data_IF_625733187099
#
_entry.id   IF_625733187099
#
_cell.length_a   1.000
_cell.length_b   1.000
_cell.length_c   1.000
_cell.angle_alpha   90.00
_cell.angle_beta   90.00
_cell.angle_gamma   90.00
#
_symmetry.space_group_name_H-M   'P 1'
#
loop_
_entity.id
_entity.type
_entity.pdbx_description
1 polymer ?
#
# COMPACT_ATOMS: atom_id res chain seq x y z
N UNK A 1 2.23 38.27 -19.05
CA UNK A 1 3.33 36.97 -18.26
C UNK A 1 2.25 35.84 -17.21
N UNK A 2 2.06 36.90 -16.27
CA UNK A 2 0.82 36.58 -15.00
C UNK A 2 -0.64 36.00 -15.25
N UNK A 3 -1.28 36.58 -16.53
CA UNK A 3 -2.09 35.85 -17.45
C UNK A 3 -2.23 34.74 -17.98
N UNK A 4 -0.97 34.49 -18.92
CA UNK A 4 -0.71 33.03 -19.59
C UNK A 4 -0.43 31.97 -18.66
N UNK A 5 0.34 32.28 -17.41
CA UNK A 5 0.20 31.62 -16.32
C UNK A 5 -0.92 30.82 -15.49
N UNK A 6 -1.96 31.80 -15.69
CA UNK A 6 -3.17 31.36 -15.22
C UNK A 6 -4.20 30.87 -16.37
N UNK A 7 -3.94 30.83 -17.64
CA UNK A 7 -4.68 29.97 -18.62
C UNK A 7 -4.10 28.58 -18.81
N UNK A 8 -2.66 28.54 -18.54
CA UNK A 8 -2.53 27.12 -18.35
C UNK A 8 -2.67 26.18 -16.79
N UNK A 9 -2.96 26.46 -16.14
CA UNK A 9 -3.03 26.16 -15.00
C UNK A 9 -4.72 25.52 -15.05
N UNK A 10 -5.74 26.76 -15.99
CA UNK A 10 -7.19 26.41 -16.39
C UNK A 10 -7.13 24.56 -17.46
N UNK A 11 -6.31 25.05 -18.01
CA UNK A 11 -6.14 23.84 -19.58
C UNK A 11 -5.31 22.57 -18.49
N UNK A 12 -4.32 22.57 -17.61
CA UNK A 12 -4.43 21.59 -16.98
C UNK A 12 -5.42 20.85 -16.15
N UNK A 13 -6.41 21.70 -15.73
CA UNK A 13 -7.36 21.08 -14.62
C UNK A 13 -8.25 20.65 -15.20
N UNK A 14 -8.60 20.71 -16.50
CA UNK A 14 -9.65 20.65 -17.48
C UNK A 14 -9.00 19.20 -17.97
N UNK A 15 -8.14 18.94 -18.30
CA UNK A 15 -7.24 17.55 -19.09
C UNK A 15 -7.59 16.88 -17.59
N UNK A 16 -7.48 17.00 -16.48
CA UNK A 16 -7.62 15.82 -15.48
C UNK A 16 -8.92 15.40 -14.69
N UNK A 17 -9.78 16.55 -15.67
CA UNK A 17 -11.95 16.10 -15.28
C UNK A 17 -12.34 15.18 -16.56
N UNK A 18 -11.31 15.40 -17.60
CA UNK A 18 -12.21 14.58 -19.02
C UNK A 18 -11.80 13.26 -18.82
N UNK A 19 -10.58 12.55 -17.83
CA UNK A 19 -10.37 11.63 -17.89
C UNK A 19 -11.26 10.40 -17.35
N UNK A 20 -11.85 10.87 -16.74
CA UNK A 20 -13.08 10.43 -15.98
C UNK A 20 -14.23 9.86 -16.15
N UNK A 21 -14.64 10.06 -17.83
CA UNK A 21 -16.10 9.94 -18.09
C UNK A 21 -15.87 8.48 -19.38
N UNK A 22 -16.29 7.46 -19.50
CA UNK A 22 -15.97 6.45 -20.13
C UNK A 22 -17.30 6.52 -21.06
N UNK A 23 -17.65 7.12 -22.28
CA UNK A 23 -18.97 7.15 -22.63
C UNK A 23 -19.16 6.11 -23.86
N UNK A 24 -19.84 4.70 -23.42
CA UNK A 24 -20.14 3.51 -23.53
C UNK A 24 -20.17 3.82 -25.36
N UNK A 25 -19.60 3.04 -26.41
CA UNK A 25 -19.44 3.29 -27.60
C UNK A 25 -19.74 1.41 -28.22
N UNK A 26 -21.08 1.28 -28.41
CA UNK A 26 -21.01 0.32 -29.29
C UNK A 26 -20.55 -0.37 -30.49
N UNK A 27 -20.76 -1.90 -30.25
CA UNK A 27 -20.18 -2.97 -31.17
C UNK A 27 -20.21 -2.83 -32.45
N UNK A 28 -19.49 -3.06 -33.10
CA UNK A 28 -19.63 -3.15 -34.62
C UNK A 28 -18.37 -4.61 -34.81
N UNK A 29 -19.47 -5.73 -35.93
CA UNK A 29 -18.75 -7.01 -36.16
C UNK A 29 -18.40 -6.81 -37.54
N UNK A 30 -16.52 -7.14 -37.07
CA UNK A 30 -16.18 -7.81 -38.81
C UNK A 30 -15.54 -9.42 -38.40
N UNK A 31 -15.72 -10.43 -39.93
CA UNK A 31 -15.84 -11.14 -40.07
C UNK A 31 -14.46 -12.36 -40.14
N UNK A 32 -14.95 -13.35 -39.51
CA UNK A 32 -13.33 -14.78 -39.59
C UNK A 32 -13.37 -14.99 -40.91
N UNK A 33 -11.55 -15.05 -40.96
CA UNK A 33 -11.07 -16.12 -42.37
C UNK A 33 -10.65 -17.48 -41.29
N UNK A 34 -11.07 -18.40 -42.71
CA UNK A 34 -10.57 -19.64 -42.57
C UNK A 34 -9.70 -19.88 -42.79
N UNK A 35 -8.42 -20.63 -42.34
CA UNK A 35 -7.53 -21.28 -42.89
C UNK A 35 -7.11 -22.79 -42.75
N UNK A 36 -7.15 -23.94 -43.40
CA UNK A 36 -7.26 -24.86 -43.02
C UNK A 36 -5.73 -25.33 -43.02
N UNK A 37 -5.46 -26.32 -42.06
CA UNK A 37 -4.64 -28.04 -42.16
C UNK A 37 -3.11 -28.08 -42.94
N UNK A 38 -2.22 -28.62 -42.02
CA UNK A 38 -1.14 -29.38 -42.01
C UNK A 38 -0.75 -30.58 -41.24
N UNK A 39 -1.19 -31.91 -41.54
CA UNK A 39 -0.47 -32.82 -41.23
C UNK A 39 0.74 -33.03 -39.94
N UNK A 40 0.23 -33.81 -38.80
CA UNK A 40 1.03 -35.00 -37.86
C UNK A 40 2.22 -35.32 -38.76
N UNK A 41 2.94 -35.31 -37.39
CA UNK A 41 4.36 -36.51 -37.48
C UNK A 41 4.36 -36.72 -35.96
N UNK A 42 4.83 -37.83 -35.70
CA UNK A 42 4.74 -39.18 -34.63
C UNK A 42 6.45 -39.18 -34.29
N UNK A 43 6.24 -39.58 -32.88
CA UNK A 43 7.26 -39.63 -32.23
C UNK A 43 9.05 -40.72 -32.13
N UNK A 44 9.97 -40.77 -31.95
CA UNK A 44 10.35 -41.20 -30.33
C UNK A 44 10.64 -40.53 -29.44
N UNK A 45 10.54 -41.58 -28.22
CA UNK A 45 10.46 -41.08 -26.70
C UNK A 45 11.93 -41.07 -26.48
N UNK A 46 12.53 -41.39 -24.79
CA UNK A 46 12.97 -40.21 -24.01
C UNK A 46 14.46 -40.28 -23.37
N UNK A 47 15.18 -39.62 -23.37
CA UNK A 47 16.32 -39.05 -23.02
C UNK A 47 16.31 -38.36 -21.87
N UNK A 48 16.99 -38.90 -20.42
CA UNK A 48 17.44 -38.70 -19.76
C UNK A 48 18.53 -37.61 -19.58
N UNK A 49 18.12 -36.39 -18.53
CA UNK A 49 18.66 -35.10 -18.58
C UNK A 49 18.54 -34.66 -17.04
N UNK A 50 19.68 -34.79 -16.04
CA UNK A 50 19.87 -34.04 -14.94
C UNK A 50 19.00 -33.17 -14.81
N UNK A 51 18.22 -33.18 -13.01
CA UNK A 51 18.20 -31.90 -12.63
C UNK A 51 19.38 -31.91 -11.89
N UNK A 52 20.57 -30.83 -12.29
CA UNK A 52 21.09 -29.55 -12.00
C UNK A 52 20.05 -28.88 -11.12
N UNK A 53 20.31 -28.88 -9.12
CA UNK A 53 19.73 -27.65 -8.68
C UNK A 53 20.62 -26.76 -8.93
N UNK A 54 20.76 -25.41 -9.81
CA UNK A 54 21.14 -24.61 -9.62
C UNK A 54 20.34 -23.04 -8.63
N UNK A 55 21.05 -23.66 -7.66
CA UNK A 55 20.31 -22.40 -6.12
C UNK A 55 21.11 -21.39 -7.10
N UNK A 56 20.28 -20.63 -7.70
CA UNK A 56 20.48 -19.09 -8.08
C UNK A 56 21.08 -18.36 -6.58
N UNK A 57 22.14 -18.21 -6.02
CA UNK A 57 22.75 -17.41 -5.20
C UNK A 57 22.45 -15.85 -5.49
N UNK A 58 20.96 -15.23 -5.30
CA UNK A 58 20.65 -14.08 -5.48
C UNK A 58 21.63 -13.07 -4.56
N UNK A 59 22.81 -12.54 -5.31
CA UNK A 59 23.43 -11.79 -4.60
C UNK A 59 23.63 -10.22 -5.03
N UNK A 60 22.25 -9.72 -4.48
CA UNK A 60 21.94 -8.21 -4.19
C UNK A 60 23.37 -7.67 -4.38
N UNK A 61 23.78 -7.57 -5.58
CA UNK A 61 24.49 -6.17 -5.53
C UNK A 61 24.25 -4.56 -5.30
N UNK A 62 25.24 -4.00 -4.27
CA UNK A 62 24.46 -2.88 -3.44
C UNK A 62 25.05 -2.05 -4.59
N UNK A 63 24.24 -1.19 -4.82
CA UNK A 63 24.41 0.30 -5.64
C UNK A 63 24.79 1.68 -4.90
N UNK A 64 25.30 2.30 -5.51
CA UNK A 64 26.23 3.80 -5.03
C UNK A 64 25.04 4.47 -4.03
N UNK A 65 25.29 4.36 -3.08
CA UNK A 65 24.28 5.36 -1.89
C UNK A 65 23.09 4.66 -0.92
N UNK A 66 23.14 3.50 -1.69
CA UNK A 66 22.39 2.43 -0.17
C UNK A 66 22.96 2.50 0.99
N UNK A 67 22.81 2.96 2.16
CA UNK A 67 23.45 2.53 3.77
C UNK A 67 22.23 1.98 4.04
N UNK A 68 22.62 0.39 3.79
CA UNK A 68 22.37 -0.85 4.87
C UNK A 68 22.40 -0.87 6.12
N UNK A 69 21.31 -0.20 6.87
CA UNK A 69 21.86 -0.31 8.41
C UNK A 69 21.83 -1.67 9.28
N UNK A 70 21.33 -2.35 8.97
CA UNK A 70 21.52 -3.70 9.30
C UNK A 70 21.45 -4.87 8.44
N UNK A 71 22.08 -6.03 8.23
CA UNK A 71 21.81 -7.01 7.60
C UNK A 71 21.73 -8.15 8.05
N UNK A 72 21.60 -8.54 9.57
CA UNK A 72 20.60 -9.89 10.41
C UNK A 72 19.90 -10.46 9.28
N UNK A 73 20.81 -11.73 8.75
CA UNK A 73 19.75 -12.28 7.35
C UNK A 73 18.75 -12.78 8.07
N UNK A 74 17.81 -12.78 8.96
CA UNK A 74 16.49 -13.14 9.81
C UNK A 74 15.62 -11.90 10.81
N UNK A 75 16.66 -10.62 10.62
CA UNK A 75 15.77 -9.68 10.76
C UNK A 75 15.29 -8.40 10.44
N UNK A 76 14.66 -7.56 10.90
CA UNK A 76 14.07 -6.91 10.24
C UNK A 76 15.00 -5.93 9.24
N UNK A 77 14.78 -6.08 7.83
CA UNK A 77 15.47 -5.13 7.09
C UNK A 77 15.34 -3.33 7.53
N UNK A 78 16.10 -2.58 7.12
CA UNK A 78 16.08 -1.42 7.46
C UNK A 78 16.75 -0.97 6.70
N UNK A 79 16.09 0.38 5.48
CA UNK A 79 16.50 1.09 4.74
C UNK A 79 16.24 2.58 4.74
N UNK A 80 16.75 3.33 4.55
CA UNK A 80 17.03 4.66 4.64
C UNK A 80 17.27 5.34 2.95
N UNK A 81 15.98 5.83 2.16
CA UNK A 81 16.45 6.47 0.47
C UNK A 81 15.54 7.32 0.63
N UNK A 82 16.21 8.43 -0.66
CA UNK A 82 15.83 9.31 -1.19
C UNK A 82 17.09 10.25 -1.24
N UNK A 83 16.95 11.37 -1.83
CA UNK A 83 17.91 13.03 -2.06
C UNK A 83 17.38 13.08 -0.82
N UNK A 84 18.69 14.35 -0.84
CA UNK A 84 18.58 15.01 1.27
C UNK A 84 17.04 15.81 0.80
N UNK A 85 16.15 15.51 0.00
CA UNK A 85 14.80 16.19 0.44
C UNK A 85 13.97 15.32 1.41
N UNK A 86 13.78 14.22 1.07
CA UNK A 86 12.61 13.48 1.89
C UNK A 86 13.41 12.05 2.38
N UNK A 87 13.50 12.07 3.60
CA UNK A 87 14.06 10.21 3.94
C UNK A 87 12.71 9.53 3.82
N UNK A 88 12.59 8.38 3.07
CA UNK A 88 12.04 7.22 3.24
C UNK A 88 12.77 6.05 3.86
N UNK A 89 11.79 5.61 4.83
CA UNK A 89 12.35 4.85 5.57
C UNK A 89 11.30 3.24 5.49
N UNK A 90 12.20 2.02 5.15
CA UNK A 90 11.31 0.67 4.70
C UNK A 90 11.66 -0.49 6.04
N UNK A 91 10.68 -0.59 7.20
CA UNK A 91 10.58 -1.79 8.17
C UNK A 91 10.19 -2.53 7.17
N UNK A 92 10.86 -3.64 7.16
CA UNK A 92 10.38 -5.53 6.83
C UNK A 92 10.56 -6.17 7.63
N UNK A 93 9.25 -6.76 7.88
CA UNK A 93 9.66 -8.30 9.02
C UNK A 93 8.24 -9.23 8.66
N UNK A 94 8.13 -10.19 9.55
CA UNK A 94 7.18 -11.27 9.45
C UNK A 94 6.04 -11.59 10.53
N UNK A 95 4.98 -12.14 9.97
CA UNK A 95 4.18 -11.86 11.29
C UNK A 95 4.12 -13.48 11.41
N UNK A 96 4.01 -13.86 12.33
CA UNK A 96 3.86 -15.25 13.28
C UNK A 96 2.91 -16.29 12.31
N UNK A 97 3.56 -17.19 12.19
CA UNK A 97 2.82 -18.51 11.54
C UNK A 97 1.20 -18.87 12.08
N UNK A 98 1.35 -18.94 13.37
CA UNK A 98 0.29 -19.11 13.80
C UNK A 98 -0.73 -18.20 13.86
N UNK A 99 -0.40 -16.81 13.69
CA UNK A 99 -1.51 -15.24 13.02
C UNK A 99 -1.78 -15.83 12.12
N UNK A 100 -1.46 -16.17 11.10
CA UNK A 100 -1.41 -16.37 9.62
C UNK A 100 -2.85 -17.74 9.65
N UNK A 101 -2.57 -18.66 10.28
CA UNK A 101 -3.37 -19.49 10.29
C UNK A 101 -4.84 -19.45 11.12
N UNK A 102 -4.89 -18.39 11.90
CA UNK A 102 -6.21 -17.72 12.81
C UNK A 102 -6.83 -16.84 11.78
N UNK A 103 -5.77 -15.86 10.73
CA UNK A 103 -6.37 -15.23 9.78
C UNK A 103 -6.99 -16.02 8.65
N UNK A 104 -6.48 -17.19 8.09
CA UNK A 104 -7.12 -18.12 6.95
C UNK A 104 -8.72 -18.63 7.71
N UNK A 105 -9.11 -19.06 8.55
CA UNK A 105 -10.31 -18.83 9.35
C UNK A 105 -11.21 -18.02 9.11
N UNK A 106 -10.72 -16.54 9.17
CA UNK A 106 -11.64 -15.30 8.84
C UNK A 106 -12.47 -15.45 7.52
N UNK A 107 -13.84 -15.16 7.42
CA UNK A 107 -14.80 -15.89 6.37
C UNK A 107 -14.50 -14.82 5.28
N UNK A 108 -13.68 -14.01 5.63
CA UNK A 108 -13.40 -12.85 4.34
C UNK A 108 -12.28 -13.76 3.59
N UNK A 109 -11.30 -14.36 4.06
CA UNK A 109 -10.18 -14.86 3.22
C UNK A 109 -10.01 -16.41 3.01
N UNK A 110 -11.30 -16.80 3.33
CA UNK A 110 -12.15 -18.40 2.89
C UNK A 110 -13.32 -18.51 2.17
N UNK A 111 -14.00 -17.26 1.73
CA UNK A 111 -15.07 -17.32 0.83
C UNK A 111 -15.02 -17.51 -0.31
N UNK A 112 -15.97 -18.46 -1.00
CA UNK A 112 -16.19 -18.17 -2.21
C UNK A 112 -16.72 -16.77 -2.86
N UNK A 113 -15.68 -16.44 -4.24
CA UNK A 113 -16.07 -15.50 -4.78
C UNK A 113 -16.81 -14.33 -4.91
N UNK A 114 -18.05 -14.77 -4.76
CA UNK A 114 -19.31 -14.84 -5.60
C UNK A 114 -20.06 -14.11 -3.72
N UNK A 115 -19.31 -14.13 -2.67
CA UNK A 115 -20.05 -13.61 -1.26
C UNK A 115 -19.24 -12.69 -0.99
N UNK A 116 -18.28 -12.53 -1.68
CA UNK A 116 -17.13 -11.12 -1.26
C UNK A 116 -17.91 -9.54 -1.22
N UNK A 117 -18.77 -9.49 -1.75
CA UNK A 117 -19.80 -8.32 -2.52
C UNK A 117 -20.47 -8.02 -1.09
N UNK A 118 -21.05 -9.47 -0.59
CA UNK A 118 -21.76 -9.44 0.73
C UNK A 118 -20.97 -9.16 1.62
N UNK A 119 -19.58 -9.10 1.77
CA UNK A 119 -18.60 -9.01 3.24
C UNK A 119 -18.19 -7.59 2.98
N UNK A 120 -18.54 -6.41 1.97
CA UNK A 120 -18.40 -5.24 1.68
C UNK A 120 -17.09 -4.92 0.86
N UNK A 121 -16.76 -5.71 0.24
CA UNK A 121 -15.70 -5.87 -1.25
C UNK A 121 -16.37 -4.86 -2.47
N UNK A 122 -16.03 -4.74 -3.18
CA UNK A 122 -15.93 -3.97 -4.40
C UNK A 122 -15.18 -4.42 -5.43
N UNK A 123 -15.68 -4.81 -6.56
CA UNK A 123 -15.12 -5.49 -7.88
C UNK A 123 -14.55 -3.64 -8.48
N UNK A 124 -13.08 -3.83 -8.84
CA UNK A 124 -12.17 -2.97 -8.85
C UNK A 124 -11.33 -2.80 -10.28
N UNK A 125 -11.89 -1.88 -11.59
CA UNK A 125 -11.07 -1.70 -12.62
C UNK A 125 -10.25 -1.01 -12.85
N UNK A 126 -8.80 -1.52 -11.84
CA UNK A 126 -7.50 -0.82 -12.03
C UNK A 126 -6.88 -0.68 -13.69
N UNK A 127 -6.86 -1.98 -14.29
CA UNK A 127 -6.60 -2.13 -15.12
C UNK A 127 -7.01 -2.88 -16.11
N UNK A 128 -8.00 -1.49 -17.16
CA UNK A 128 -8.81 -1.33 -18.26
C UNK A 128 -8.41 -2.34 -19.17
N UNK A 129 -6.99 -2.05 -19.89
CA UNK A 129 -6.84 -2.96 -21.10
C UNK A 129 -6.62 -4.43 -20.73
N UNK A 130 -6.26 -5.15 -19.56
CA UNK A 130 -6.58 -6.49 -18.77
C UNK A 130 -7.59 -6.42 -17.99
N UNK A 131 -8.80 -7.14 -18.42
CA UNK A 131 -9.60 -7.16 -17.95
C UNK A 131 -10.03 -8.63 -17.60
N UNK A 132 -9.07 -9.68 -17.98
CA UNK A 132 -8.92 -10.72 -16.82
C UNK A 132 -8.45 -11.30 -15.92
N UNK A 133 -7.49 -9.51 -15.61
CA UNK A 133 -6.84 -9.63 -14.17
C UNK A 133 -8.29 -8.84 -13.56
N UNK A 134 -8.69 -9.61 -11.88
CA UNK A 134 -9.91 -9.22 -11.48
C UNK A 134 -9.17 -8.70 -9.83
N UNK A 135 -10.03 -7.64 -9.70
CA UNK A 135 -9.01 -7.01 -8.29
C UNK A 135 -10.78 -6.35 -7.81
N UNK A 136 -10.65 -6.83 -6.23
CA UNK A 136 -11.51 -6.42 -5.69
C UNK A 136 -11.07 -5.66 -4.02
N UNK A 137 -11.14 -4.86 -3.19
CA UNK A 137 -11.50 -3.98 -2.45
C UNK A 137 -12.53 -3.98 -1.29
N UNK A 138 -11.69 -4.19 -0.13
CA UNK A 138 -12.79 -4.05 1.06
C UNK A 138 -12.46 -2.77 1.75
N UNK A 139 -12.81 -1.50 2.41
CA UNK A 139 -12.82 -0.78 3.18
C UNK A 139 -13.15 -1.22 4.55
N UNK A 140 -12.32 -1.29 5.76
CA UNK A 140 -12.84 -1.31 6.84
C UNK A 140 -12.26 -0.16 8.13
N UNK A 141 -12.41 -0.44 9.16
CA UNK A 141 -11.78 0.14 10.64
C UNK A 141 -11.12 -0.99 11.31
N UNK A 142 -9.86 -0.84 12.14
CA UNK A 142 -9.76 -1.23 13.18
C UNK A 142 -9.81 -0.84 14.36
N UNK A 143 -10.88 -0.18 14.44
CA UNK A 143 -10.94 0.66 15.93
C UNK A 143 -11.69 -0.34 17.08
N UNK A 144 -11.27 0.09 18.18
CA UNK A 144 -12.14 -1.11 19.06
C UNK A 144 -13.68 -1.59 18.85
N UNK A 145 -14.00 -0.27 18.57
CA UNK A 145 -15.97 -0.08 18.54
C UNK A 145 -16.13 -1.08 17.23
N UNK A 146 -17.45 -2.12 17.65
CA UNK A 146 -17.63 -3.05 16.29
C UNK A 146 -18.97 -1.81 15.76
N UNK A 147 -19.23 -0.61 15.97
CA UNK A 147 -20.20 0.37 14.92
C UNK A 147 -19.22 0.75 13.97
N UNK A 148 -19.87 0.88 12.68
CA UNK A 148 -19.08 1.86 11.77
C UNK A 148 -18.60 3.59 11.94
N UNK A 149 -17.46 3.40 11.66
CA UNK A 149 -16.40 4.74 11.70
C UNK A 149 -17.09 5.76 10.23
N UNK A 150 -17.53 6.92 10.19
CA UNK A 150 -17.79 7.43 9.11
C UNK A 150 -16.28 8.27 9.20
N UNK A 151 -15.81 7.94 7.58
CA UNK A 151 -14.20 8.33 7.61
C UNK A 151 -14.01 8.59 5.99
N UNK A 152 -13.00 9.01 5.43
CA UNK A 152 -12.44 8.99 3.84
C UNK A 152 -12.32 7.89 3.10
N UNK A 153 -12.99 7.17 2.42
CA UNK A 153 -12.38 6.52 0.95
C UNK A 153 -10.90 7.06 1.05
N UNK A 154 -10.04 6.19 0.76
CA UNK A 154 -9.05 6.45 0.18
C UNK A 154 -9.06 6.30 -1.23
N UNK A 155 -9.98 6.21 -1.81
CA UNK A 155 -9.85 5.70 -3.48
C UNK A 155 -9.89 6.96 -4.04
N UNK A 156 -11.07 6.82 -3.71
CA UNK A 156 -12.00 8.42 -4.15
C UNK A 156 -12.60 9.71 -3.83
N UNK A 157 -11.99 9.26 -2.55
CA UNK A 157 -12.29 10.79 -1.65
C UNK A 157 -13.28 10.83 -1.01
N UNK A 158 -14.35 10.06 -1.18
CA UNK A 158 -15.45 10.38 -0.87
C UNK A 158 -15.85 9.90 0.52
N UNK A 159 -17.08 10.44 1.49
CA UNK A 159 -17.31 10.02 2.89
C UNK A 159 -17.94 8.59 2.73
N UNK A 160 -17.68 7.63 3.28
CA UNK A 160 -18.32 6.13 3.62
C UNK A 160 -18.46 6.27 5.15
N UNK A 161 -19.11 5.48 5.60
CA UNK A 161 -19.28 4.25 6.87
C UNK A 161 -18.82 3.08 6.71
N UNK A 162 -17.28 3.14 7.13
CA UNK A 162 -16.20 2.22 7.17
C UNK A 162 -16.92 1.10 8.26
N UNK A 163 -17.43 -0.25 7.89
CA UNK A 163 -17.94 -1.36 9.31
C UNK A 163 -16.48 -1.95 9.48
N UNK A 164 -16.48 -2.03 11.18
CA UNK A 164 -15.41 -2.59 11.08
C UNK A 164 -15.02 -4.05 10.77
N UNK A 165 -13.77 -4.00 10.86
CA UNK A 165 -13.25 -5.44 10.23
C UNK A 165 -13.06 -6.36 11.05
N UNK A 166 -13.23 -7.71 10.84
CA UNK A 166 -13.29 -9.07 11.96
C UNK A 166 -12.53 -8.71 13.24
N UNK A 167 -13.18 -9.04 14.16
CA UNK A 167 -11.82 -8.69 15.59
C UNK A 167 -10.73 -9.26 15.78
N UNK A 168 -10.26 -10.06 15.00
CA UNK A 168 -8.62 -10.63 14.87
C UNK A 168 -7.65 -9.99 13.95
N UNK A 169 -8.70 -9.11 12.99
CA UNK A 169 -7.99 -8.24 12.10
C UNK A 169 -7.59 -6.87 12.82
N UNK A 170 -8.38 -6.20 13.68
CA UNK A 170 -8.76 -5.44 14.89
C UNK A 170 -7.47 -5.29 15.23
N UNK A 171 -7.98 -6.52 16.29
CA UNK A 171 -6.89 -6.93 17.57
C UNK A 171 -5.29 -6.49 16.85
N UNK A 172 -5.22 -7.13 15.92
CA UNK A 172 -3.60 -6.98 15.68
C UNK A 172 -3.08 -5.66 15.74
N UNK A 173 -3.94 -4.48 14.94
CA UNK A 173 -3.45 -3.10 14.94
C UNK A 173 -3.31 -2.08 16.03
N UNK A 174 -4.58 -2.78 17.10
CA UNK A 174 -4.48 -2.34 18.37
C UNK A 174 -3.52 -2.77 19.06
N UNK A 175 -3.06 -4.62 19.50
CA UNK A 175 -1.58 -4.63 19.90
C UNK A 175 -0.77 -4.23 19.26
N UNK A 176 -0.69 -4.25 18.14
CA UNK A 176 0.68 -2.89 17.59
C UNK A 176 0.61 -1.89 18.18
N UNK A 177 -0.71 -1.20 18.07
CA UNK A 177 -0.63 0.08 18.92
C UNK A 177 -0.14 0.24 20.65
N UNK A 178 -0.29 -0.37 21.19
CA UNK A 178 -0.14 -0.64 22.48
C UNK A 178 1.38 -0.91 22.87
N UNK A 179 1.42 -1.78 21.70
CA UNK A 179 2.73 -2.60 22.08
C UNK A 179 4.14 -1.35 21.92
N UNK A 180 3.64 -0.68 20.62
CA UNK A 180 4.20 0.42 20.62
C UNK A 180 4.59 1.08 20.13
N UNK A 181 3.48 2.03 21.88
CA UNK A 181 3.22 3.22 22.19
C UNK A 181 4.29 3.99 22.54
N UNK A 182 5.15 3.65 23.52
CA UNK A 182 6.71 4.42 23.62
C UNK A 182 7.30 4.78 22.68
N UNK A 183 7.41 4.17 21.60
CA UNK A 183 7.87 4.43 20.17
C UNK A 183 7.07 5.54 19.19
N UNK A 184 5.91 4.99 19.35
CA UNK A 184 4.62 6.04 18.94
C UNK A 184 4.77 7.45 19.71
N UNK A 185 5.04 7.73 20.90
CA UNK A 185 5.04 8.73 21.33
C UNK A 185 6.15 9.58 21.41
N UNK A 186 7.59 8.68 20.82
CA UNK A 186 8.66 10.04 20.05
C UNK A 186 8.33 10.23 18.88
N UNK A 187 8.02 9.54 18.25
CA UNK A 187 7.37 10.34 16.75
C UNK A 187 6.43 11.18 17.11
N UNK A 188 5.41 11.30 17.86
CA UNK A 188 4.42 12.76 18.26
C UNK A 188 5.03 13.86 18.99
N UNK A 189 6.67 13.36 19.97
CA UNK A 189 7.16 14.50 20.21
C UNK A 189 8.02 15.22 19.20
N UNK A 190 8.15 14.51 18.23
CA UNK A 190 9.23 14.85 17.10
C UNK A 190 8.16 16.16 16.28
N UNK A 191 6.77 15.63 16.01
CA UNK A 191 5.41 16.04 15.06
C UNK A 191 5.89 17.44 15.72
N UNK A 192 5.52 17.44 17.17
CA UNK A 192 5.16 18.91 17.92
C UNK A 192 6.29 20.14 18.13
N UNK A 193 7.71 19.55 16.97
CA UNK A 193 8.85 20.57 16.97
C UNK A 193 8.88 21.07 15.83
N UNK A 194 7.66 20.47 15.00
CA UNK A 194 8.06 21.13 13.46
C UNK A 194 7.04 22.62 13.40
N UNK A 195 8.18 23.30 12.85
CA UNK A 195 7.37 24.16 12.26
C UNK A 195 6.71 24.49 11.33
N UNK A 196 5.63 24.60 11.31
CA UNK A 196 4.62 25.01 9.54
C UNK A 196 4.58 26.32 9.45
N UNK A 197 4.87 27.19 8.68
CA UNK A 197 4.81 28.30 8.62
C UNK A 197 3.12 28.76 7.80
N UNK A 198 2.35 29.19 8.21
CA UNK A 198 0.89 30.05 8.05
C UNK A 198 0.01 28.83 8.79
N UNK A 199 -1.42 29.48 9.03
CA UNK A 199 -2.55 28.54 9.72
C UNK A 199 -3.00 27.45 9.15
N UNK A 200 -2.76 26.91 8.24
CA UNK A 200 -2.95 25.94 6.98
C UNK A 200 -1.93 24.70 7.64
N UNK A 201 -0.54 24.89 7.85
CA UNK A 201 0.11 23.82 7.92
C UNK A 201 0.01 23.81 9.15
N UNK A 202 0.06 24.63 10.62
CA UNK A 202 0.01 24.25 11.46
C UNK A 202 -1.35 23.50 11.57
N UNK A 203 -2.93 23.91 11.23
CA UNK A 203 -3.56 22.97 11.17
C UNK A 203 -3.27 21.48 11.07
N UNK A 204 -2.62 21.43 9.67
CA UNK A 204 -1.94 20.00 9.10
C UNK A 204 -1.23 19.27 10.30
N UNK A 205 -0.18 20.04 10.48
CA UNK A 205 0.38 19.59 11.54
C UNK A 205 -0.19 19.18 13.08
N UNK A 206 -1.14 20.04 13.94
CA UNK A 206 -2.11 19.10 14.56
C UNK A 206 -2.96 17.47 14.09
N UNK A 207 -3.55 17.82 13.08
CA UNK A 207 -3.64 16.10 12.87
C UNK A 207 -2.36 15.40 12.60
N UNK A 208 -2.16 15.51 12.48
CA UNK A 208 -0.70 14.18 12.20
C UNK A 208 0.05 14.28 13.82
N UNK A 209 0.08 15.69 14.82
CA UNK A 209 0.35 15.18 16.07
C UNK A 209 -0.99 14.49 16.38
N UNK A 210 -2.18 14.78 16.92
CA UNK A 210 -3.46 13.89 17.43
C UNK A 210 -3.59 12.78 17.07
N UNK A 211 -3.10 12.15 15.45
CA UNK A 211 -3.16 10.89 14.59
C UNK A 211 -2.42 9.89 15.52
N UNK A 212 -1.23 10.74 15.94
CA UNK A 212 -0.20 10.22 16.84
C UNK A 212 0.32 10.02 18.54
N UNK A 213 -0.86 10.88 19.33
CA UNK A 213 -1.11 10.71 20.48
C UNK A 213 -1.61 9.53 21.15
N UNK A 214 -0.38 9.16 21.87
CA UNK A 214 -1.02 7.72 22.43
C UNK A 214 -2.20 7.76 23.12
N UNK A 215 -3.28 8.82 23.43
CA UNK A 215 -4.53 8.94 24.03
C UNK A 215 -5.63 8.55 23.17
N UNK A 216 -4.87 9.14 21.72
CA UNK A 216 -6.26 9.28 20.46
C UNK A 216 -5.29 7.54 19.93
N UNK A 217 -6.18 6.62 20.41
CA UNK A 217 -5.66 5.63 19.62
C UNK A 217 -6.67 4.69 18.48
N UNK A 218 -7.60 5.46 18.15
CA UNK A 218 -7.96 5.74 16.85
C UNK A 218 -7.94 5.79 15.61
N UNK A 219 -6.89 6.95 15.75
CA UNK A 219 -6.49 7.91 13.84
C UNK A 219 -5.37 6.46 13.46
N UNK A 220 -4.13 6.59 14.26
CA UNK A 220 -3.01 5.72 13.73
C UNK A 220 -3.29 4.01 13.35
N UNK A 221 -3.64 3.33 12.26
CA UNK A 221 -3.73 2.43 11.52
C UNK A 221 -5.21 2.17 11.63
N UNK A 222 -5.95 2.92 11.46
CA UNK A 222 -7.38 2.78 11.93
C UNK A 222 -8.32 2.86 10.39
N UNK A 223 -7.77 3.22 9.61
CA UNK A 223 -8.35 2.82 7.61
C UNK A 223 -7.88 1.56 7.45
N UNK A 224 -8.38 0.72 6.72
CA UNK A 224 -8.14 -0.44 6.65
C UNK A 224 -8.43 -0.91 5.05
N UNK A 225 -7.72 -1.20 4.48
CA UNK A 225 -8.18 -1.80 3.01
C UNK A 225 -7.53 -3.08 2.79
N UNK A 226 -8.40 -3.87 2.28
CA UNK A 226 -8.06 -5.53 1.78
C UNK A 226 -8.38 -5.52 0.51
N UNK A 227 -7.20 -5.89 -0.33
CA UNK A 227 -6.97 -6.00 -1.51
C UNK A 227 -6.95 -7.95 -1.94
N UNK A 228 -8.02 -7.97 -2.93
CA UNK A 228 -8.04 -8.94 -3.78
C UNK A 228 -7.77 -9.06 -4.65
N UNK A 229 -6.93 -9.85 -5.20
CA UNK A 229 -6.44 -10.09 -6.58
C UNK A 229 -6.38 -11.64 -7.20
N UNK A 230 -6.62 -11.69 -8.78
CA UNK A 230 -6.44 -13.14 -9.11
C UNK A 230 -6.74 -12.96 -10.80
N UNK A 231 -6.11 -13.94 -11.79
CA UNK A 231 -6.51 -13.83 -13.31
C UNK A 231 -5.29 -13.59 -13.67
N UNK A 232 -5.46 -13.02 -14.72
CA UNK A 232 -4.30 -12.26 -15.67
C UNK A 232 -3.07 -11.03 -14.84
N UNK A 233 -1.69 -11.89 -15.21
CA UNK A 233 -0.52 -11.36 -14.25
C UNK A 233 -0.89 -9.84 -14.50
N UNK A 234 -0.48 -8.56 -13.52
CA UNK A 234 -0.05 -8.06 -14.06
C UNK A 234 1.18 -7.83 -14.02
N UNK A 235 2.41 -7.95 -15.38
CA UNK A 235 3.75 -7.82 -15.06
C UNK A 235 4.30 -6.68 -15.20
N UNK A 236 5.63 -6.16 -14.73
CA UNK A 236 6.52 -5.21 -14.50
C UNK A 236 6.12 -3.78 -15.27
N UNK A 237 5.52 -4.09 -16.23
CA UNK A 237 5.21 -2.97 -17.64
C UNK A 237 4.15 -2.80 -17.32
N UNK A 238 3.05 -3.50 -16.92
CA UNK A 238 1.54 -3.14 -16.85
C UNK A 238 1.39 -2.47 -15.43
N UNK A 239 2.58 -2.09 -14.49
CA UNK A 239 2.42 -2.07 -13.22
C UNK A 239 1.73 -0.47 -13.16
N UNK A 240 0.34 -0.62 -12.51
CA UNK A 240 -0.15 1.35 -11.87
C UNK A 240 0.62 1.68 -11.25
N UNK A 241 1.21 2.37 -11.55
CA UNK A 241 2.12 3.88 -10.69
C UNK A 241 1.83 4.80 -9.91
N UNK A 242 1.92 4.82 -8.78
CA UNK A 242 1.05 5.63 -7.91
C UNK A 242 2.33 6.62 -6.70
N UNK A 243 1.83 7.61 -6.44
CA UNK A 243 2.28 7.91 -5.09
C UNK A 243 0.71 7.87 -4.10
N UNK A 244 0.87 7.24 -2.82
CA UNK A 244 -0.34 7.14 -2.11
C UNK A 244 -1.39 8.55 -1.37
N UNK A 245 -2.25 8.68 -1.13
CA UNK A 245 -2.81 9.94 -0.03
C UNK A 245 -1.99 10.11 1.00
N UNK A 246 -1.95 11.30 1.47
CA UNK A 246 -1.25 11.36 3.15
C UNK A 246 -2.35 10.84 4.41
N UNK A 247 -3.30 9.96 3.91
CA UNK A 247 -3.38 9.10 5.31
C UNK A 247 -2.27 7.73 5.13
N UNK A 248 -1.61 7.53 3.98
CA UNK A 248 -0.56 6.71 3.60
C UNK A 248 0.85 7.00 4.21
N UNK A 249 0.85 8.65 4.98
CA UNK A 249 1.82 8.91 5.51
C UNK A 249 2.86 7.73 6.84
N UNK A 250 2.03 7.21 7.26
CA UNK A 250 2.15 5.62 8.21
C UNK A 250 1.30 4.81 7.50
N UNK A 251 1.94 3.80 6.53
CA UNK A 251 1.55 2.84 6.20
C UNK A 251 1.95 1.24 6.26
N UNK A 252 1.55 0.24 6.97
CA UNK A 252 1.46 -0.36 7.64
C UNK A 252 0.75 -1.52 6.21
N UNK A 253 1.49 -2.68 6.04
CA UNK A 253 0.84 -4.03 5.19
C UNK A 253 1.73 -4.78 5.32
N UNK A 254 0.58 -5.81 4.91
CA UNK A 254 1.28 -7.40 4.98
C UNK A 254 0.36 -8.23 4.00
N UNK A 255 0.94 -9.12 3.79
CA UNK A 255 0.49 -10.83 2.60
C UNK A 255 -0.23 -11.56 3.32
N UNK A 256 -1.29 -11.62 3.09
CA UNK A 256 -1.81 -13.62 3.73
C UNK A 256 -2.05 -13.98 2.99
N UNK A 257 -2.25 -14.32 1.44
CA UNK A 257 -2.03 -15.14 0.81
C UNK A 257 -1.41 -14.77 -0.68
N UNK A 258 -0.46 -15.68 -1.41
CA UNK A 258 -0.43 -15.08 -2.66
C UNK A 258 1.12 -14.82 -2.77
N UNK A 259 2.08 -14.36 -3.74
CA UNK A 259 2.88 -13.62 -3.77
C UNK A 259 2.96 -12.73 -4.45
N UNK A 260 3.48 -11.29 -4.33
CA UNK A 260 3.64 -9.98 -5.07
C UNK A 260 4.79 -9.77 -5.10
N UNK A 261 5.42 -8.43 -6.19
CA UNK A 261 6.03 -7.71 -6.21
C UNK A 261 6.05 -6.59 -5.95
N UNK A 262 6.59 -5.84 -4.70
CA UNK A 262 6.51 -4.22 -4.55
C UNK A 262 7.87 -3.31 -5.32
N UNK A 263 7.28 -2.50 -6.35
CA UNK A 263 8.11 -1.87 -6.93
C UNK A 263 8.28 -0.42 -6.29
N UNK A 264 9.24 0.78 -6.54
CA UNK A 264 9.46 1.25 -5.79
C UNK A 264 10.46 2.31 -6.39
N UNK A 265 10.47 3.25 -6.98
CA UNK A 265 11.23 4.21 -7.67
C UNK A 265 11.41 5.58 -6.24
N UNK A 266 13.15 5.34 -5.63
CA UNK A 266 12.75 6.24 -4.41
C UNK A 266 13.72 7.15 -4.86
N UNK A 267 13.12 8.36 -5.80
CA UNK A 267 12.92 10.04 -5.85
C UNK A 267 11.91 10.34 -5.58
N UNK A 268 12.12 11.60 -4.95
CA UNK A 268 11.09 12.92 -4.53
C UNK A 268 10.40 13.60 -5.91
N UNK A 269 10.58 13.53 -7.00
CA UNK A 269 10.19 14.10 -8.29
C UNK A 269 9.94 13.32 -9.18
N UNK A 270 8.46 13.69 -9.32
CA UNK A 270 7.57 12.98 -10.16
C UNK A 270 7.91 13.10 -11.78
N UNK A 271 8.08 14.13 -12.19
CA UNK A 271 9.18 14.64 -13.75
C UNK A 271 10.36 13.51 -14.09
N UNK A 272 10.90 13.35 -13.05
CA UNK A 272 12.07 12.71 -12.92
C UNK A 272 12.17 11.12 -13.61
N UNK A 273 11.23 10.45 -12.51
CA UNK A 273 10.90 9.08 -12.94
C UNK A 273 10.32 8.36 -13.96
N UNK A 274 10.64 9.37 -15.04
CA UNK A 274 10.72 8.54 -16.50
C UNK A 274 11.89 8.88 -17.18
N UNK A 275 12.99 8.92 -16.66
CA UNK A 275 14.21 9.27 -17.34
C UNK A 275 15.11 8.04 -17.02
N UNK A 276 15.73 7.35 -17.34
CA UNK A 276 16.36 6.05 -16.95
C UNK A 276 17.37 6.21 -16.25
N UNK A 277 17.59 6.97 -15.27
CA UNK A 277 18.29 7.36 -14.01
C UNK A 277 18.13 6.82 -12.79
N UNK A 278 16.92 5.96 -12.52
CA UNK A 278 16.66 5.86 -11.04
C UNK A 278 16.86 4.16 -10.21
N UNK A 279 17.26 4.54 -9.45
CA UNK A 279 17.05 3.06 -9.05
C UNK A 279 15.69 2.65 -7.86
N UNK A 280 14.98 1.71 -8.91
CA UNK A 280 13.81 0.87 -8.90
C UNK A 280 14.58 0.28 -8.35
N UNK A 281 13.71 -0.65 -7.50
CA UNK A 281 13.44 -1.48 -6.08
C UNK A 281 12.19 -2.35 -6.56
N UNK A 282 12.89 -3.86 -6.59
CA UNK A 282 11.95 -4.86 -6.50
C UNK A 282 11.80 -5.78 -4.89
N UNK A 283 10.80 -5.34 -4.26
CA UNK A 283 11.09 -5.84 -2.44
C UNK A 283 10.02 -7.38 -3.25
N UNK A 284 10.17 -8.18 -3.22
CA UNK A 284 9.51 -9.59 -3.36
C UNK A 284 8.51 -9.66 -1.77
N UNK A 285 7.14 -9.69 -1.96
CA UNK A 285 6.41 -10.10 -0.40
C UNK A 285 5.86 -11.17 -0.95
N UNK A 286 6.37 -12.19 -0.06
CA UNK A 286 5.62 -13.80 0.49
C UNK A 286 4.55 -13.40 1.27
N UNK A 287 3.67 -14.39 1.43
CA UNK A 287 3.17 -14.81 2.41
C UNK A 287 3.70 -14.32 3.67
N UNK A 288 3.23 -13.37 4.85
CA UNK A 288 3.91 -13.45 5.72
C UNK A 288 4.55 -11.95 6.19
N UNK A 289 5.03 -11.69 5.08
CA UNK A 289 5.58 -10.04 4.83
C UNK A 289 4.84 -9.23 5.54
N UNK A 290 5.45 -8.19 6.57
CA UNK A 290 4.84 -7.27 6.72
C UNK A 290 6.05 -6.26 6.47
N UNK A 291 5.34 -5.15 5.84
CA UNK A 291 6.11 -3.81 5.69
C UNK A 291 5.16 -2.67 6.08
N UNK A 292 6.39 -2.17 6.90
CA UNK A 292 5.96 -0.52 7.03
C UNK A 292 6.39 0.63 6.74
N UNK A 293 6.25 1.69 5.98
CA UNK A 293 6.84 2.68 5.13
C UNK A 293 5.73 3.90 4.88
N UNK A 294 6.23 5.18 3.73
CA UNK A 294 5.61 6.23 4.12
C UNK A 294 5.29 6.42 2.58
N UNK A 295 4.28 5.52 1.97
CA UNK A 295 4.10 5.60 0.45
C UNK A 295 3.51 6.53 -0.29
N UNK A 296 3.11 7.80 0.48
CA UNK A 296 2.39 9.01 0.00
C UNK A 296 3.68 9.93 -0.37
N UNK A 297 5.25 9.27 0.34
CA UNK A 297 6.80 10.24 -0.34
C UNK A 297 6.94 9.58 -1.32
N UNK A 298 6.81 8.38 -1.78
CA UNK A 298 7.28 7.69 -3.34
C UNK A 298 7.04 7.37 -3.93
N UNK A 299 7.11 7.10 -5.22
CA UNK A 299 6.43 6.42 -6.49
C UNK A 299 6.67 4.99 -5.92
N UNK A 300 5.41 4.25 -6.30
CA UNK A 300 5.53 2.91 -6.40
C UNK A 300 3.81 1.58 -7.41
N UNK A 301 4.11 0.64 -7.12
CA UNK A 301 3.49 -0.22 -7.91
C UNK A 301 3.59 -1.53 -7.45
N UNK A 302 2.47 -2.32 -7.64
CA UNK A 302 2.85 -3.60 -7.48
C UNK A 302 2.37 -4.60 -9.01
N UNK A 303 3.28 -5.72 -9.04
CA UNK A 303 3.37 -6.85 -9.84
C UNK A 303 2.51 -8.04 -9.22
N UNK A 304 1.38 -8.30 -10.02
CA UNK A 304 1.12 -9.44 -9.42
C UNK A 304 1.10 -10.72 -10.56
N UNK A 305 1.69 -11.81 -10.41
CA UNK A 305 1.69 -13.30 -10.99
C UNK A 305 0.28 -13.47 -11.33
N UNK A 306 0.41 -14.46 -12.58
CA UNK A 306 -0.92 -15.02 -12.83
C UNK A 306 -1.56 -16.10 -11.78
N UNK A 307 -2.78 -16.02 -11.60
CA UNK A 307 -3.42 -16.99 -9.73
C UNK A 307 -4.80 -17.30 -10.43
N UNK A 308 -5.35 -18.32 -9.93
CA UNK A 308 -6.59 -18.78 -9.86
C UNK A 308 -7.23 -17.85 -8.64
N UNK A 309 -8.60 -18.23 -8.47
CA UNK A 309 -9.20 -17.77 -7.59
C UNK A 309 -8.98 -18.68 -5.86
N UNK A 310 -9.00 -19.83 -6.35
CA UNK A 310 -8.12 -20.90 -5.24
C UNK A 310 -6.55 -20.36 -4.66
N UNK A 311 -5.86 -19.66 -4.95
CA UNK A 311 -4.27 -19.77 -4.97
C UNK A 311 -4.54 -17.73 -5.36
N UNK A 312 -5.46 -17.11 -5.11
CA UNK A 312 -5.47 -15.63 -5.36
C UNK A 312 -5.25 -14.54 -4.22
N UNK A 313 -4.25 -13.69 -4.14
CA UNK A 313 -3.36 -12.65 -3.92
C UNK A 313 -4.24 -11.97 -2.82
N UNK A 314 -3.51 -11.73 -1.98
CA UNK A 314 -4.66 -10.73 -0.31
C UNK A 314 -3.45 -10.47 0.71
N UNK A 315 -3.84 -8.96 0.33
CA UNK A 315 -2.81 -8.22 1.01
C UNK A 315 -4.07 -6.95 1.45
N UNK A 316 -3.12 -6.68 2.85
CA UNK A 316 -4.11 -5.79 3.57
C UNK A 316 -3.08 -4.63 4.15
N UNK A 317 -3.74 -3.66 4.27
CA UNK A 317 -3.02 -2.48 4.55
C UNK A 317 -3.82 -1.60 5.56
N UNK A 318 -3.31 -0.79 6.22
CA UNK A 318 -3.22 0.18 7.39
C UNK A 318 -2.87 1.61 7.33
N UNK A 319 -3.87 2.75 7.48
CA UNK A 319 -3.12 3.82 7.35
C UNK A 319 -4.05 4.62 8.31
N UNK A 320 -3.65 6.02 8.16
CA UNK A 320 -4.58 6.81 8.88
C UNK A 320 -6.14 6.61 9.12
N UNK A 321 -7.19 6.93 9.52
CA UNK A 321 -8.29 7.10 9.67
C UNK A 321 -8.71 8.64 9.85
N UNK A 322 -8.47 9.12 8.27
CA UNK A 322 -9.34 10.54 8.89
C UNK A 322 -10.96 10.31 8.65
N UNK A 323 -11.56 11.60 9.39
CA UNK A 323 -12.56 12.32 8.94
C UNK A 323 -12.45 13.26 7.64
N UNK A 324 -13.69 13.98 6.99
CA UNK A 324 -13.45 14.83 6.15
C UNK A 324 -12.85 16.13 6.58
N UNK A 325 -12.71 16.91 7.58
CA UNK A 325 -12.51 17.87 8.32
C UNK A 325 -10.99 17.36 8.05
N UNK A 326 -10.39 16.09 8.94
CA UNK A 326 -9.04 16.07 8.88
C UNK A 326 -8.29 15.94 7.58
N UNK A 327 -9.16 15.28 6.53
CA UNK A 327 -8.63 14.99 5.29
C UNK A 327 -8.20 16.45 4.35
N UNK A 328 -9.24 17.33 4.88
CA UNK A 328 -9.19 18.69 3.79
C UNK A 328 -8.35 19.34 4.67
N UNK A 329 -7.79 19.37 5.86
CA UNK A 329 -6.60 19.74 6.51
C UNK A 329 -5.37 19.98 6.26
N UNK A 330 -5.69 18.22 5.97
CA UNK A 330 -3.96 17.77 5.67
C UNK A 330 -3.62 17.54 4.01
N UNK A 331 -4.75 17.23 3.28
CA UNK A 331 -4.49 17.61 1.95
C UNK A 331 -3.81 18.68 1.01
N UNK A 332 -4.23 20.06 1.83
CA UNK A 332 -3.61 21.80 1.47
C UNK A 332 -1.58 21.03 1.66
N UNK A 333 -1.07 20.34 2.49
CA UNK A 333 0.21 19.97 2.35
C UNK A 333 0.31 19.38 1.04
N UNK A 334 -0.87 18.51 0.22
CA UNK A 334 -0.32 18.35 -1.48
C UNK A 334 0.54 19.73 -2.28
N UNK A 335 0.39 21.03 -2.05
CA UNK A 335 0.74 21.55 -2.48
C UNK A 335 2.92 22.01 -2.49
N UNK A 336 3.24 22.56 -3.84
CA UNK A 336 4.33 22.67 -3.70
C UNK A 336 5.03 23.46 -3.16
N UNK A 337 6.38 24.06 -3.24
CA UNK A 337 7.03 25.22 -2.74
C UNK A 337 7.10 24.71 -0.91
N UNK A 338 6.74 26.07 -0.13
CA UNK A 338 6.79 26.01 1.72
C UNK A 338 6.09 24.71 2.23
N UNK A 339 4.55 24.89 1.62
CA UNK A 339 4.45 23.56 1.82
C UNK A 339 4.00 22.22 2.19
N UNK A 340 5.65 22.09 1.22
CA UNK A 340 6.29 20.64 0.55
C UNK A 340 7.17 20.52 1.77
N UNK A 341 7.74 21.33 2.51
CA UNK A 341 8.84 21.32 3.37
C UNK A 341 8.71 20.99 4.69
N UNK A 342 6.91 21.31 5.17
CA UNK A 342 6.71 20.71 6.43
C UNK A 342 6.56 18.98 6.35
N UNK A 343 6.14 18.79 4.87
CA UNK A 343 5.96 17.19 4.55
C UNK A 343 6.92 16.77 4.59
N UNK A 344 8.18 17.37 4.18
CA UNK A 344 9.33 16.77 4.70
C UNK A 344 9.76 16.19 6.27
N UNK A 345 9.93 17.45 6.42
CA UNK A 345 9.94 16.81 8.47
C UNK A 345 9.12 15.88 8.95
N UNK A 346 7.88 15.74 8.31
CA UNK A 346 7.25 15.05 9.08
C UNK A 346 7.41 13.37 8.47
N UNK A 347 7.88 13.74 7.26
CA UNK A 347 8.36 12.13 6.82
C UNK A 347 9.66 11.73 7.53
N UNK A 348 10.60 12.48 7.77
CA UNK A 348 12.13 12.76 8.45
C UNK A 348 11.78 12.42 9.73
N UNK A 349 10.48 12.95 10.81
CA UNK A 349 10.31 12.39 11.93
C UNK A 349 9.62 10.61 12.08
N UNK A 350 9.12 10.56 10.99
CA UNK A 350 8.50 9.30 10.97
C UNK A 350 9.34 8.16 10.59
N UNK A 351 10.24 8.31 8.82
CA UNK A 351 11.61 7.55 8.62
C UNK A 351 12.80 7.74 10.26
N UNK A 352 12.93 8.49 10.60
CA UNK A 352 13.77 7.88 11.95
C UNK A 352 13.86 7.33 12.78
N UNK A 353 12.10 7.39 13.17
CA UNK A 353 11.48 6.24 13.74
C UNK A 353 11.32 4.80 13.72
N UNK A 354 10.74 4.51 12.48
CA UNK A 354 11.03 3.00 11.54
C UNK A 354 12.58 2.87 11.75
N UNK A 355 13.68 3.26 11.64
CA UNK A 355 14.95 4.00 11.02
C UNK A 355 15.17 3.05 13.25
N UNK A 356 14.57 3.29 13.95
CA UNK A 356 14.54 2.48 15.53
C UNK A 356 13.72 1.10 15.59
N UNK A 357 12.75 0.70 14.58
CA UNK A 357 12.32 -0.46 14.55
C UNK A 357 10.74 -0.65 15.35
N UNK A 358 9.97 -0.41 15.18
CA UNK A 358 8.68 -1.04 15.59
C UNK A 358 8.60 -2.26 16.14
N UNK A 359 7.96 -3.48 17.23
CA UNK A 359 7.92 -4.33 17.08
C UNK A 359 6.60 -4.96 16.62
N UNK A 360 6.69 -6.09 16.25
CA UNK A 360 5.51 -6.47 15.91
C UNK A 360 4.80 -7.40 16.83
N UNK A 361 3.45 -7.14 17.29
CA UNK A 361 2.88 -8.02 18.17
C UNK A 361 3.14 -9.57 17.94
N UNK A 362 2.69 -10.51 19.21
CA UNK A 362 2.91 -11.80 18.91
C UNK A 362 1.42 -12.14 18.65
N UNK A 363 1.21 -13.88 18.80
CA UNK A 363 -0.19 -13.95 18.35
C UNK A 363 -1.00 -14.16 19.55
N UNK A 364 -0.42 -14.04 21.52
CA UNK A 364 -0.91 -14.12 22.56
C UNK A 364 -1.39 -12.93 22.34
N UNK A 365 -0.69 -11.53 22.61
CA UNK A 365 -0.94 -10.07 22.50
C UNK A 365 -2.21 -9.75 21.80
N UNK A 366 -2.12 -10.21 20.38
CA UNK A 366 -3.43 -10.15 19.24
C UNK A 366 -4.73 -10.91 19.82
N UNK A 367 -4.44 -12.10 20.69
CA UNK A 367 -5.60 -12.96 21.25
C UNK A 367 -6.30 -12.02 22.52
N UNK A 368 -5.20 -11.57 22.94
CA UNK A 368 -5.65 -10.95 24.56
C UNK A 368 -6.59 -9.89 24.03
N UNK A 369 -5.81 -9.09 23.03
CA UNK A 369 -6.94 -7.82 22.65
C UNK A 369 -8.37 -8.10 22.31
N UNK A 370 -8.33 -9.01 21.42
CA UNK A 370 -9.53 -9.39 20.47
C UNK A 370 -9.98 -10.18 21.60
N UNK A 371 -9.96 -10.71 22.39
CA UNK A 371 -10.66 -10.58 23.65
C UNK A 371 -11.88 -9.65 24.46
N UNK A 372 -11.36 -8.24 24.17
CA UNK A 372 -11.53 -7.36 24.90
C UNK A 372 -12.35 -6.56 23.89
N UNK A 373 -12.50 -7.52 22.54
CA UNK A 373 -12.99 -6.56 21.51
C UNK A 373 -14.64 -7.08 21.40
N UNK A 374 -16.16 -6.09 21.59
CA UNK A 374 -17.07 -6.40 21.24
C UNK A 374 -17.30 -7.12 20.12
#
# INVERSE_FOLDING_TARGET
>A
KREKKRERKKEKKLFYCCLSRSESYVSSSFPSFIFSSFSSFIFPSPLSFYISLVTTKVTTMLEPGEKILSTDKEGPRKVEYGNNSVPVSLFCGKMSEEYLKQLHKLEMFCCPEKELEKMGFQRCVDYPRLPQHVYYEGYFHSCRTSEAVTSVNPRDSSIIDKPAAPPLLRAMYIAFREKNSEWMHKIWEEIKKVEMEGEEGEQARKVFENAFNPNNNTQLLGDLAVQVHYGHAIDGHNVGYHTDALNSVFHYAFSVHGNRILHSFRASDHDRAQNADFDHYQDPQEVRDVYISLPAFFYHGVEYPECKWENRIIAIQARFLFNEEEWNKTNRLRGEGKEGEGKKIIAQAISNALISGPVLPSLKEILEVCATLD
#
